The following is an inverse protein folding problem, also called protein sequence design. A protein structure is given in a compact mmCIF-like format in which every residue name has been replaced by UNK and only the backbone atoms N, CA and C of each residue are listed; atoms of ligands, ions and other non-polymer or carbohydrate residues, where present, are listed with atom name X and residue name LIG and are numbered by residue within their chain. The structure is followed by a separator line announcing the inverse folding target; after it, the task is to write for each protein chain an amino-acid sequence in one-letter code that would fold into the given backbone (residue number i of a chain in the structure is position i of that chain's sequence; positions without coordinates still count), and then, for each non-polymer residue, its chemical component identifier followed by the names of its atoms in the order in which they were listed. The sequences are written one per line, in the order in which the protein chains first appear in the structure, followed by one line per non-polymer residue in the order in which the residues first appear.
data_IF_554271572561
#
_entry.id   IF_554271572561
#
_cell.length_a   1.000
_cell.length_b   1.000
_cell.length_c   1.000
_cell.angle_alpha   90.00
_cell.angle_beta   90.00
_cell.angle_gamma   90.00
#
_symmetry.space_group_name_H-M   'P 1'
#
loop_
_entity.id
_entity.type
_entity.pdbx_description
1 polymer ?
#
# COMPACT_ATOMS: atom_id res chain seq x y z
N UNK A 1 17.48 -15.65 7.90
CA UNK A 1 16.13 -15.46 8.56
C UNK A 1 16.52 -14.56 9.90
N UNK A 2 17.86 -14.61 10.21
CA UNK A 2 18.40 -14.88 11.67
C UNK A 2 18.51 -13.77 12.28
N UNK A 3 19.07 -12.28 11.45
CA UNK A 3 18.61 -11.08 11.84
C UNK A 3 17.51 -10.33 12.34
N UNK A 4 16.31 -10.45 11.46
CA UNK A 4 15.24 -10.15 12.05
C UNK A 4 14.50 -10.93 13.09
N UNK A 5 14.82 -12.29 13.16
CA UNK A 5 14.47 -12.97 14.65
C UNK A 5 15.17 -12.61 15.88
N UNK A 6 16.08 -12.12 15.44
CA UNK A 6 17.32 -11.65 16.70
C UNK A 6 16.97 -9.96 16.47
N UNK A 7 16.21 -8.83 15.69
CA UNK A 7 15.74 -7.89 16.38
C UNK A 7 14.69 -7.95 16.81
N UNK A 8 13.95 -9.18 16.16
CA UNK A 8 12.41 -9.11 17.05
C UNK A 8 12.42 -9.80 18.46
N UNK A 9 13.43 -10.83 18.70
CA UNK A 9 13.70 -11.36 19.91
C UNK A 9 14.57 -10.75 20.85
N UNK A 10 15.32 -9.24 20.48
CA UNK A 10 15.99 -8.57 21.26
C UNK A 10 14.66 -7.55 21.75
N UNK A 11 13.89 -6.84 20.66
CA UNK A 11 13.30 -5.87 20.54
C UNK A 11 11.92 -6.58 21.71
N UNK A 12 11.11 -7.38 21.83
CA UNK A 12 10.53 -8.30 23.18
C UNK A 12 11.38 -8.52 24.00
N UNK A 13 12.27 -8.60 24.30
CA UNK A 13 13.13 -8.69 25.83
C UNK A 13 13.01 -6.77 26.05
N UNK A 14 13.44 -5.93 25.09
CA UNK A 14 13.47 -4.79 25.72
C UNK A 14 12.23 -4.19 26.03
N UNK A 15 10.86 -4.14 25.18
CA UNK A 15 9.41 -3.78 25.58
C UNK A 15 8.94 -4.63 27.29
N UNK A 16 9.82 -5.68 27.37
CA UNK A 16 9.73 -6.21 28.58
C UNK A 16 10.32 -6.14 29.92
N UNK A 17 11.74 -5.08 30.01
CA UNK A 17 12.35 -4.59 30.53
C UNK A 17 11.40 -3.61 31.19
N UNK A 18 11.57 -3.45 32.88
CA UNK A 18 10.73 -2.62 33.52
C UNK A 18 11.27 -1.56 33.71
N UNK A 19 11.71 -1.07 32.91
CA UNK A 19 12.75 0.03 32.60
C UNK A 19 12.51 0.77 31.88
N UNK A 20 11.84 -0.13 30.77
CA UNK A 20 11.58 0.96 29.50
C UNK A 20 9.85 0.77 29.54
N UNK A 21 9.19 -0.04 30.17
CA UNK A 21 8.24 0.19 30.61
C UNK A 21 8.39 1.61 31.98
N UNK A 22 8.93 1.72 32.53
CA UNK A 22 9.02 3.09 33.28
C UNK A 22 9.44 4.42 32.44
N UNK A 23 10.45 4.23 31.41
CA UNK A 23 10.36 4.99 30.63
C UNK A 23 9.61 5.66 29.28
N UNK A 24 8.43 4.51 29.10
CA UNK A 24 7.75 5.08 28.75
C UNK A 24 6.06 5.33 29.16
N UNK A 25 6.49 5.33 30.68
CA UNK A 25 5.35 5.91 31.41
C UNK A 25 6.08 7.59 31.40
N UNK A 26 6.99 7.93 31.49
CA UNK A 26 7.50 9.36 31.69
C UNK A 26 6.87 10.58 30.01
N UNK A 27 6.03 11.17 30.32
CA UNK A 27 5.73 12.35 29.53
C UNK A 27 6.54 12.91 28.76
N UNK A 28 7.67 13.10 29.29
CA UNK A 28 8.88 13.92 28.20
C UNK A 28 9.20 12.45 27.36
N UNK A 29 9.79 11.61 27.44
CA UNK A 29 10.02 10.58 26.41
C UNK A 29 8.83 10.30 25.22
N UNK A 30 7.26 9.92 25.82
CA UNK A 30 6.30 9.73 24.79
C UNK A 30 6.01 10.78 23.68
N UNK A 31 6.16 12.34 25.05
CA UNK A 31 6.22 13.19 23.79
C UNK A 31 6.99 13.41 22.97
N UNK A 32 8.43 13.19 22.92
CA UNK A 32 9.96 12.88 22.22
C UNK A 32 9.68 12.08 21.29
N UNK A 33 8.91 11.07 21.37
CA UNK A 33 8.61 9.65 20.82
C UNK A 33 7.24 9.85 19.68
N UNK A 34 6.22 10.55 19.98
CA UNK A 34 5.36 11.02 19.29
C UNK A 34 5.34 12.00 18.47
N UNK A 35 6.50 13.09 19.08
CA UNK A 35 6.71 14.06 17.82
C UNK A 35 7.91 13.00 17.04
N UNK A 36 8.68 12.71 16.94
CA UNK A 36 10.01 11.74 16.25
C UNK A 36 8.83 10.68 15.58
N UNK A 37 7.69 10.16 15.71
CA UNK A 37 6.61 9.64 14.87
C UNK A 37 5.96 10.30 13.93
N UNK A 38 5.61 11.53 14.00
CA UNK A 38 5.03 12.60 13.22
C UNK A 38 6.04 13.10 12.39
N UNK A 39 7.38 13.32 12.46
CA UNK A 39 8.18 13.83 12.13
C UNK A 39 8.63 12.61 10.98
N UNK A 40 8.89 11.30 11.22
CA UNK A 40 8.71 10.23 10.33
C UNK A 40 7.82 10.12 9.31
N UNK A 41 6.60 10.45 10.11
CA UNK A 41 5.41 10.13 9.13
C UNK A 41 5.31 11.33 7.64
N UNK A 42 5.37 12.24 7.97
CA UNK A 42 5.57 13.85 7.44
C UNK A 42 6.56 13.64 5.77
N UNK A 43 7.53 12.95 6.93
CA UNK A 43 8.88 13.21 5.78
C UNK A 43 8.55 11.68 4.90
N UNK A 44 8.03 10.67 5.26
CA UNK A 44 7.66 9.50 4.28
C UNK A 44 6.78 9.93 3.22
N UNK A 45 5.49 10.62 4.01
CA UNK A 45 4.53 11.18 2.75
C UNK A 45 5.35 12.90 1.95
N UNK A 46 5.89 13.23 2.30
CA UNK A 46 6.37 14.20 1.76
C UNK A 46 7.74 13.81 0.45
N UNK A 47 8.42 12.63 1.18
CA UNK A 47 9.36 11.74 0.12
C UNK A 47 8.49 10.95 -0.86
N UNK A 48 7.16 10.32 -0.73
CA UNK A 48 6.68 9.74 -1.63
C UNK A 48 5.85 10.93 -2.48
N UNK A 49 5.33 11.95 -1.90
CA UNK A 49 4.91 12.90 -2.98
C UNK A 49 5.95 13.41 -3.99
N UNK A 50 7.30 13.65 -3.62
CA UNK A 50 8.18 14.18 -4.17
C UNK A 50 8.57 12.93 -5.34
N UNK A 51 8.38 11.76 -4.89
CA UNK A 51 9.07 10.38 -5.86
C UNK A 51 7.89 10.57 -6.75
N UNK A 52 6.76 10.90 -6.67
CA UNK A 52 5.86 10.87 -8.01
C UNK A 52 5.76 11.99 -8.06
N UNK A 53 5.81 13.13 -7.77
CA UNK A 53 6.04 14.26 -8.58
C UNK A 53 7.48 14.57 -9.49
N UNK A 54 9.02 13.80 -9.38
CA UNK A 54 9.56 13.93 -9.95
C UNK A 54 9.42 12.84 -10.83
N UNK A 55 8.67 11.73 -10.90
CA UNK A 55 8.64 10.39 -11.20
C UNK A 55 7.41 10.97 -13.17
N UNK A 56 6.72 11.95 -12.41
CA UNK A 56 5.78 12.55 -13.26
C UNK A 56 6.60 13.60 -13.99
N UNK A 57 7.55 14.20 -13.72
CA UNK A 57 8.15 15.41 -14.65
C UNK A 57 9.21 14.86 -15.39
N UNK A 58 9.58 13.48 -15.14
CA UNK A 58 10.80 12.70 -15.84
C UNK A 58 9.83 11.36 -16.36
N UNK A 59 8.47 11.02 -17.11
CA UNK A 59 7.42 10.34 -17.26
C UNK A 59 8.02 9.15 -16.79
N UNK A 60 8.67 9.17 -15.71
CA UNK A 60 8.77 7.79 -14.78
C UNK A 60 7.37 7.39 -14.63
N UNK A 61 6.90 6.04 -14.55
CA UNK A 61 5.74 5.20 -14.24
C UNK A 61 6.25 5.13 -12.79
N UNK A 62 5.18 5.16 -11.93
CA UNK A 62 5.78 5.13 -10.45
C UNK A 62 4.90 3.69 -10.11
N UNK A 63 5.73 2.62 -9.59
CA UNK A 63 4.92 1.21 -8.79
C UNK A 63 3.26 1.48 -8.39
N UNK A 64 2.82 2.54 -8.15
CA UNK A 64 1.53 2.87 -7.51
C UNK A 64 0.79 2.77 -9.07
N UNK A 65 1.29 3.86 -10.13
CA UNK A 65 0.53 4.09 -11.22
C UNK A 65 0.49 2.75 -12.18
N UNK A 66 1.78 1.66 -12.23
CA UNK A 66 1.32 0.67 -12.82
C UNK A 66 0.73 -0.60 -11.94
N UNK A 67 0.35 -0.65 -10.88
CA UNK A 67 -0.26 -1.32 -10.37
C UNK A 67 -1.94 -0.41 -10.13
N UNK A 68 -1.74 0.50 -10.47
CA UNK A 68 -3.52 0.98 -10.88
C UNK A 68 -3.85 0.98 -12.45
N UNK A 69 -3.10 0.97 -13.33
CA UNK A 69 -3.01 0.39 -14.73
C UNK A 69 -3.46 -0.90 -14.68
N UNK A 70 -2.61 -1.63 -13.85
CA UNK A 70 -3.08 -3.01 -14.25
C UNK A 70 -4.83 -3.65 -13.73
N UNK A 71 -5.33 -2.63 -12.74
CA UNK A 71 -5.91 -3.17 -12.25
C UNK A 71 -7.13 -2.36 -13.39
N UNK A 72 -7.14 -1.31 -13.50
CA UNK A 72 -8.19 -0.77 -14.58
C UNK A 72 -8.02 -1.58 -15.81
N UNK A 73 -7.09 -2.29 -16.56
CA UNK A 73 -6.85 -2.72 -17.55
C UNK A 73 -7.84 -4.59 -17.72
N UNK A 74 -7.91 -5.22 -16.13
CA UNK A 74 -8.94 -6.27 -15.43
C UNK A 74 -10.33 -5.72 -15.64
N UNK A 75 -10.62 -4.93 -14.88
CA UNK A 75 -12.09 -3.65 -14.87
C UNK A 75 -12.28 -4.10 -16.26
N UNK A 76 -11.20 -3.34 -17.61
CA UNK A 76 -12.11 -3.57 -19.24
C UNK A 76 -12.15 -4.55 -19.74
N UNK A 77 -10.98 -5.30 -19.44
CA UNK A 77 -11.22 -6.92 -19.84
C UNK A 77 -12.32 -7.32 -18.93
N UNK A 78 -13.06 -7.52 -17.96
CA UNK A 78 -13.97 -8.19 -17.43
C UNK A 78 -15.43 -7.61 -18.41
N UNK A 79 -15.19 -6.43 -18.48
CA UNK A 79 -16.55 -5.63 -19.37
C UNK A 79 -16.63 -6.09 -20.68
N UNK A 80 -15.54 -6.23 -21.27
CA UNK A 80 -15.14 -6.69 -22.39
C UNK A 80 -15.91 -7.99 -22.45
N UNK A 81 -15.64 -8.84 -22.08
CA UNK A 81 -16.09 -10.13 -21.62
C UNK A 81 -17.51 -10.15 -21.73
N UNK A 82 -17.83 -9.49 -21.04
CA UNK A 82 -19.30 -9.37 -20.50
C UNK A 82 -20.72 -9.27 -21.20
N UNK A 83 -19.92 -7.99 -21.87
CA UNK A 83 -20.50 -7.37 -23.29
C UNK A 83 -20.44 -8.51 -24.86
N UNK A 84 -18.91 -8.71 -24.35
CA UNK A 84 -19.43 -10.10 -25.60
C UNK A 84 -20.04 -11.22 -25.73
N UNK A 85 -20.86 -11.58 -24.21
CA UNK A 85 -21.19 -12.71 -24.02
C UNK A 85 -22.70 -12.32 -24.16
N UNK A 86 -23.27 -11.00 -23.66
CA UNK A 86 -24.25 -10.32 -23.94
C UNK A 86 -24.79 -10.02 -25.14
N UNK A 87 -24.22 -9.57 -26.11
CA UNK A 87 -23.37 -9.93 -27.60
C UNK A 87 -24.10 -10.84 -28.22
N UNK A 88 -23.41 -11.96 -27.58
CA UNK A 88 -23.58 -13.30 -28.36
C UNK A 88 -24.95 -14.14 -28.06
N UNK A 89 -25.61 -13.77 -26.90
CA UNK A 89 -27.08 -13.98 -26.38
C UNK A 89 -27.56 -13.25 -26.85
N UNK A 90 -27.67 -11.96 -27.30
CA UNK A 90 -28.93 -11.10 -28.03
C UNK A 90 -29.00 -11.63 -29.43
N UNK A 91 -27.93 -12.01 -30.01
CA UNK A 91 -27.24 -12.90 -31.29
C UNK A 91 -28.27 -14.11 -31.59
N UNK A 92 -28.46 -15.02 -30.61
CA UNK A 92 -28.71 -16.23 -30.71
C UNK A 92 -30.53 -15.94 -30.16
N UNK A 93 -30.25 -15.38 -29.70
CA UNK A 93 -31.62 -14.63 -29.14
C UNK A 93 -32.45 -14.36 -30.68
N UNK A 94 -32.02 -13.30 -31.64
CA UNK A 94 -32.40 -13.23 -32.69
C UNK A 94 -32.08 -13.90 -33.94
N UNK A 95 -31.28 -15.08 -33.91
CA UNK A 95 -31.20 -16.04 -34.88
C UNK A 95 -32.36 -17.74 -34.43
N UNK A 96 -32.63 -17.67 -33.45
CA UNK A 96 -34.00 -18.62 -33.43
C UNK A 96 -33.75 -19.60 -33.40
N UNK A 97 -32.01 -20.08 -32.87
CA UNK A 97 -31.76 -21.41 -32.17
C UNK A 97 -31.93 -21.56 -31.22
N UNK A 98 -33.38 -22.49 -30.66
CA UNK A 98 -33.34 -22.89 -29.09
C UNK A 98 -32.47 -24.52 -29.62
#
# INVERSE_FOLDING_TARGET
MDLKKLLTQQGMKLIQDPRVAKLMQDERVMKMMMQAFQARSKAQEGFDESVEKMAKRLGLVTKNEVRELKRSMRKLETQLKKAKKEAAEAKRAATGED
#
